data_IF_164167313319
#
_entry.id   IF_164167313319
#
_cell.length_a   1.000
_cell.length_b   1.000
_cell.length_c   1.000
_cell.angle_alpha   90.00
_cell.angle_beta   90.00
_cell.angle_gamma   90.00
#
_symmetry.space_group_name_H-M   'P 1'
#
loop_
_entity.id
_entity.type
_entity.pdbx_description
1 polymer ?
#
# COMPACT_ATOMS: atom_id res chain seq x y z
N UNK A 1 -23.10 26.52 25.62
CA UNK A 1 -22.78 25.38 24.78
C UNK A 1 -21.98 25.18 23.97
N UNK A 2 -20.34 25.30 24.24
CA UNK A 2 -19.45 25.39 23.52
C UNK A 2 -19.04 23.69 22.87
N UNK A 3 -19.11 23.49 22.15
CA UNK A 3 -18.94 22.22 21.14
C UNK A 3 -17.18 22.40 21.21
N UNK A 4 -16.57 21.45 22.11
CA UNK A 4 -15.04 21.42 22.07
C UNK A 4 -15.25 20.20 21.06
N UNK A 5 -14.72 20.61 20.10
CA UNK A 5 -14.20 19.46 18.99
C UNK A 5 -12.64 18.95 19.66
N UNK A 6 -12.70 18.00 20.77
CA UNK A 6 -11.21 17.41 20.73
C UNK A 6 -10.81 16.47 19.00
N UNK A 7 -9.86 17.39 18.41
CA UNK A 7 -8.82 16.67 17.69
C UNK A 7 -8.51 15.74 17.82
N UNK A 8 -8.87 14.75 17.62
CA UNK A 8 -7.36 13.38 17.61
C UNK A 8 -6.22 14.04 17.88
N UNK A 9 -5.57 13.13 18.55
CA UNK A 9 -4.13 13.31 18.23
C UNK A 9 -3.32 12.98 16.96
N UNK A 10 -2.48 13.40 16.58
CA UNK A 10 -1.70 13.37 15.35
C UNK A 10 -1.05 12.08 15.43
N UNK A 11 -1.53 11.13 14.44
CA UNK A 11 -0.68 9.69 14.13
C UNK A 11 0.16 9.87 13.33
N UNK A 12 1.48 9.50 13.81
CA UNK A 12 2.82 8.96 13.45
C UNK A 12 3.21 8.21 13.00
N UNK A 13 3.97 8.48 11.32
CA UNK A 13 4.24 7.31 10.60
C UNK A 13 5.26 7.38 10.92
N UNK A 14 6.24 6.52 10.88
CA UNK A 14 7.51 6.41 10.14
C UNK A 14 8.11 5.60 8.67
N UNK A 15 8.53 5.98 7.99
CA UNK A 15 9.49 5.79 6.90
C UNK A 15 9.80 4.39 6.73
N UNK A 16 9.64 3.17 6.49
CA UNK A 16 10.19 2.27 6.51
C UNK A 16 11.04 1.49 5.28
N UNK A 17 10.60 2.03 4.19
CA UNK A 17 11.40 1.74 2.78
C UNK A 17 10.78 2.50 1.88
N UNK A 18 12.11 3.25 1.07
CA UNK A 18 11.52 4.19 -0.08
C UNK A 18 10.75 3.46 -1.00
N UNK A 19 9.79 4.03 -1.41
CA UNK A 19 8.47 3.72 -2.87
C UNK A 19 9.23 4.85 -4.18
N UNK A 20 8.28 4.57 -4.83
CA UNK A 20 8.31 5.35 -6.11
C UNK A 20 7.68 6.83 -6.15
N UNK A 21 7.32 7.18 -4.85
CA UNK A 21 6.19 8.46 -4.57
C UNK A 21 7.60 9.41 -4.11
N UNK A 22 8.46 8.54 -3.60
CA UNK A 22 9.65 9.38 -3.27
C UNK A 22 10.95 9.48 -3.70
N UNK A 23 10.86 8.80 -5.06
CA UNK A 23 11.86 8.44 -6.08
C UNK A 23 11.55 8.48 -7.73
N UNK A 24 11.71 9.69 -7.69
CA UNK A 24 11.14 9.90 -9.93
C UNK A 24 11.62 9.16 -10.23
N UNK A 25 12.73 8.64 -10.24
CA UNK A 25 13.84 7.66 -11.47
C UNK A 25 12.78 6.43 -11.59
N UNK A 26 12.20 5.80 -10.31
CA UNK A 26 11.49 5.12 -10.70
C UNK A 26 10.15 4.82 -11.12
N UNK A 27 9.24 5.62 -11.34
CA UNK A 27 8.18 5.90 -11.85
C UNK A 27 8.64 6.18 -13.31
N UNK A 28 9.38 7.19 -13.67
CA UNK A 28 10.31 7.60 -14.81
C UNK A 28 8.77 8.46 -15.79
N UNK A 29 8.33 8.28 -16.87
CA UNK A 29 7.55 8.75 -17.77
C UNK A 29 6.38 8.00 -17.62
N UNK A 30 5.83 7.12 -16.39
CA UNK A 30 5.14 5.99 -16.71
C UNK A 30 3.29 6.95 -16.06
N UNK A 31 2.74 6.69 -16.69
CA UNK A 31 1.13 7.52 -16.26
C UNK A 31 0.85 6.54 -14.59
N UNK A 32 -0.07 6.99 -13.83
CA UNK A 32 -0.69 6.35 -12.87
C UNK A 32 -1.70 6.06 -13.54
N UNK A 33 -2.75 4.95 -13.34
CA UNK A 33 -3.96 4.74 -13.79
C UNK A 33 -4.59 4.22 -12.46
N UNK A 34 -3.87 3.81 -11.47
CA UNK A 34 -4.83 3.23 -10.12
C UNK A 34 -3.63 3.23 -9.16
N UNK A 35 -4.58 3.47 -7.78
CA UNK A 35 -3.40 3.05 -6.82
C UNK A 35 -4.12 1.90 -5.44
N UNK A 36 -3.45 1.55 -5.02
CA UNK A 36 -3.65 0.79 -3.79
C UNK A 36 -3.19 0.70 -2.33
N UNK A 37 -4.01 0.66 -1.47
CA UNK A 37 -3.74 1.13 0.02
C UNK A 37 -4.18 0.04 0.54
N UNK A 38 -2.28 -0.46 0.88
CA UNK A 38 -2.43 -1.83 1.63
C UNK A 38 -1.80 -1.69 3.45
N UNK A 39 -2.86 -2.29 4.01
CA UNK A 39 -2.58 -2.35 5.79
C UNK A 39 -2.53 -3.58 6.22
N UNK A 40 -1.39 -3.84 6.66
CA UNK A 40 -0.80 -4.92 7.96
C UNK A 40 -0.46 -4.92 9.03
N UNK A 41 -1.83 -4.87 9.72
CA UNK A 41 -1.87 -5.44 11.53
C UNK A 41 -1.07 -6.02 12.27
N UNK A 42 0.17 -5.74 12.44
CA UNK A 42 0.84 -6.68 13.37
C UNK A 42 0.90 -7.44 14.39
N UNK A 43 1.00 -8.11 15.28
CA UNK A 43 0.32 -8.29 16.51
C UNK A 43 1.51 -7.71 17.78
N UNK A 44 2.81 -7.80 16.87
CA UNK A 44 3.77 -7.62 17.62
C UNK A 44 5.37 -6.66 16.78
N UNK A 45 6.16 -6.49 17.53
CA UNK A 45 7.51 -5.93 17.14
C UNK A 45 8.20 -7.34 15.98
N UNK A 46 8.42 -8.13 16.27
CA UNK A 46 8.66 -9.14 15.43
C UNK A 46 8.28 -9.61 14.18
N UNK A 47 6.82 -9.14 14.03
CA UNK A 47 5.99 -9.34 12.95
C UNK A 47 6.12 -8.03 12.08
N UNK A 48 6.10 -6.32 12.61
CA UNK A 48 6.49 -5.74 11.93
C UNK A 48 7.63 -5.83 11.27
N UNK A 49 8.75 -6.45 11.95
CA UNK A 49 10.26 -6.78 11.26
C UNK A 49 10.37 -7.80 10.23
N UNK A 50 9.42 -8.92 10.22
CA UNK A 50 9.25 -9.88 9.07
C UNK A 50 8.79 -9.24 8.04
N UNK A 51 7.34 -8.41 8.30
CA UNK A 51 6.68 -7.91 7.14
C UNK A 51 7.67 -6.94 6.47
N UNK A 52 8.27 -6.48 7.19
CA UNK A 52 8.84 -4.89 6.45
C UNK A 52 9.88 -5.87 5.33
N UNK A 53 10.49 -6.81 6.15
CA UNK A 53 11.39 -7.30 5.34
C UNK A 53 11.11 -8.54 4.19
N UNK A 54 9.87 -9.02 4.37
CA UNK A 54 9.21 -9.61 3.47
C UNK A 54 9.07 -8.17 1.78
N UNK A 55 8.82 -7.14 2.37
CA UNK A 55 8.34 -6.17 1.08
C UNK A 55 9.27 -5.77 0.96
N UNK A 56 10.49 -5.65 1.20
CA UNK A 56 11.85 -5.19 1.29
C UNK A 56 12.71 -6.23 0.02
N UNK A 57 12.11 -7.95 0.31
CA UNK A 57 12.85 -8.31 -0.46
C UNK A 57 11.86 -8.91 -1.71
N UNK A 58 10.70 -8.34 -1.29
CA UNK A 58 9.71 -8.59 -2.44
C UNK A 58 9.23 -7.11 -3.35
N UNK A 59 10.23 -6.06 -3.21
CA UNK A 59 10.22 -4.64 -4.00
C UNK A 59 11.64 -5.21 -4.82
N UNK A 60 12.98 -5.51 -4.23
CA UNK A 60 13.64 -6.03 -4.76
C UNK A 60 13.24 -6.96 -6.46
N UNK A 61 12.86 -7.81 -5.55
CA UNK A 61 12.46 -8.74 -6.80
C UNK A 61 11.29 -8.26 -7.91
N UNK A 62 10.56 -7.42 -7.57
CA UNK A 62 9.84 -6.11 -8.58
C UNK A 62 10.75 -5.64 -9.38
N UNK A 63 12.21 -4.62 -8.94
CA UNK A 63 12.91 -3.78 -9.53
C UNK A 63 14.29 -4.63 -10.00
N UNK A 64 14.02 -6.33 -10.14
CA UNK A 64 14.93 -6.82 -10.86
C UNK A 64 14.48 -7.04 -12.39
N UNK A 65 13.02 -7.05 -12.59
CA UNK A 65 12.62 -7.21 -13.90
C UNK A 65 13.37 -5.81 -15.00
N UNK A 66 12.81 -6.00 -16.11
CA UNK A 66 13.12 -5.28 -17.02
C UNK A 66 11.76 -4.09 -16.79
N UNK A 67 12.21 -2.84 -17.70
CA UNK A 67 11.61 -1.71 -17.37
C UNK A 67 10.32 -1.80 -18.16
N UNK A 68 9.59 -2.31 -19.26
CA UNK A 68 9.43 -2.64 -20.28
C UNK A 68 8.10 -3.30 -19.24
N UNK A 69 8.40 -4.49 -18.48
CA UNK A 69 7.41 -5.37 -17.50
C UNK A 69 7.23 -4.61 -16.23
N UNK A 70 7.88 -3.24 -16.25
CA UNK A 70 7.18 -2.65 -14.57
C UNK A 70 6.16 -1.90 -14.72
N UNK A 71 5.31 -2.87 -14.96
CA UNK A 71 3.29 -1.91 -14.98
C UNK A 71 3.03 -1.63 -14.00
N UNK A 72 3.43 -1.89 -12.67
CA UNK A 72 3.16 -1.31 -11.37
C UNK A 72 4.75 -1.25 -10.61
N UNK A 73 4.27 -0.38 -9.46
CA UNK A 73 5.64 0.07 -8.55
C UNK A 73 4.83 -0.19 -6.83
N UNK A 74 5.60 0.26 -6.19
CA UNK A 74 5.63 -0.04 -5.16
C UNK A 74 6.36 1.41 -4.21
N UNK A 75 5.27 2.27 -4.02
CA UNK A 75 4.86 3.42 -2.76
C UNK A 75 6.18 3.20 -1.81
N UNK A 76 6.19 4.56 -1.21
CA UNK A 76 6.69 4.64 0.06
C UNK A 76 5.98 3.62 1.49
N UNK A 77 6.92 2.71 2.25
CA UNK A 77 6.55 1.83 2.97
C UNK A 77 6.56 2.80 4.51
N UNK A 78 5.45 2.51 5.51
CA UNK A 78 5.07 3.26 6.96
C UNK A 78 5.05 2.34 7.49
N UNK A 79 5.67 2.89 8.88
CA UNK A 79 5.14 1.99 10.04
C UNK A 79 4.49 2.75 11.22
N UNK A 80 3.26 2.57 11.20
CA UNK A 80 2.37 3.29 12.77
C UNK A 80 2.28 2.33 13.54
N UNK A 81 3.07 2.80 14.53
CA UNK A 81 2.91 1.92 16.40
C UNK A 81 1.62 2.10 16.49
N UNK A 82 0.99 1.26 16.95
CA UNK A 82 -0.32 1.26 17.67
C UNK A 82 0.51 1.08 19.33
N UNK A 83 0.12 2.68 20.08
CA UNK A 83 0.50 2.78 21.38
C UNK A 83 -0.24 2.07 22.55
N UNK A 84 -1.21 1.06 22.62
CA UNK A 84 -2.18 0.30 23.10
C UNK A 84 -1.66 -0.94 23.33
N UNK A 85 -0.49 -1.10 21.57
CA UNK A 85 -0.41 -2.62 21.68
C UNK A 85 0.96 -2.62 22.88
N UNK A 86 0.71 -3.46 23.71
CA UNK A 86 1.98 -3.46 25.05
C UNK A 86 3.45 -4.57 24.15
N UNK A 87 3.01 -5.93 22.71
CA UNK A 87 3.87 -6.07 22.35
C UNK A 87 4.96 -5.52 21.41
N UNK A 88 4.15 -3.81 20.97
CA UNK A 88 5.19 -3.35 20.23
C UNK A 88 4.46 -3.35 18.83
N UNK A 89 3.48 -3.73 18.54
CA UNK A 89 2.96 -4.10 17.43
C UNK A 89 2.22 -2.57 16.52
N UNK A 90 1.75 -3.07 15.58
CA UNK A 90 1.52 -1.72 14.73
C UNK A 90 0.85 -2.16 13.33
N UNK A 91 0.71 -0.93 12.79
CA UNK A 91 0.38 -1.21 10.90
C UNK A 91 1.01 -0.69 10.59
N UNK A 92 1.89 -1.76 9.14
CA UNK A 92 2.61 -1.45 7.88
C UNK A 92 1.43 -0.98 7.07
N UNK A 93 2.06 0.09 6.73
CA UNK A 93 1.29 0.75 5.09
C UNK A 93 2.00 0.53 4.02
N UNK A 94 1.60 -0.16 2.74
CA UNK A 94 2.18 0.05 1.70
C UNK A 94 1.57 0.52 0.81
N UNK A 95 1.49 1.64 -0.24
CA UNK A 95 1.05 2.15 -1.55
C UNK A 95 1.47 0.93 -2.71
N UNK A 96 0.46 1.37 -3.38
CA UNK A 96 0.66 0.49 -4.91
C UNK A 96 0.64 1.50 -6.14
N UNK A 97 1.25 2.05 -7.14
CA UNK A 97 0.67 2.59 -7.84
C UNK A 97 1.18 1.73 -9.23
N UNK A 98 -0.31 1.75 -9.61
CA UNK A 98 -0.58 0.99 -11.29
C UNK A 98 -0.89 1.88 -12.40
N UNK A 99 0.34 1.55 -13.52
CA UNK A 99 0.67 2.22 -14.63
C UNK A 99 -0.35 1.58 -16.06
N UNK A 100 -0.42 0.37 -15.55
CA UNK A 100 -1.29 -0.63 -16.54
C UNK A 100 -2.98 -0.57 -16.17
N UNK A 101 -3.68 -0.02 -17.14
CA UNK A 101 -5.43 -0.63 -16.63
C UNK A 101 -6.01 -1.94 -16.55
N UNK A 102 -5.33 -2.55 -17.64
CA UNK A 102 -5.72 -3.98 -17.98
C UNK A 102 -5.09 -5.02 -17.24
N UNK A 103 -3.81 -4.67 -16.73
CA UNK A 103 -3.18 -5.23 -15.74
C UNK A 103 -3.78 -5.15 -14.26
N UNK A 104 -4.04 -3.91 -14.01
CA UNK A 104 -4.95 -3.70 -12.69
C UNK A 104 -6.14 -4.63 -13.03
N UNK A 105 -7.19 -4.34 -13.56
CA UNK A 105 -8.10 -5.07 -13.79
C UNK A 105 -7.89 -6.23 -13.07
N UNK A 106 -7.24 -6.92 -14.10
CA UNK A 106 -7.02 -9.05 -13.50
C UNK A 106 -6.32 -8.58 -12.85
N UNK A 107 -5.45 -8.20 -11.66
CA UNK A 107 -4.55 -8.47 -10.98
C UNK A 107 -5.13 -7.84 -9.66
N UNK A 108 -5.96 -6.47 -9.31
CA UNK A 108 -6.37 -5.68 -8.20
C UNK A 108 -6.88 -7.23 -7.56
N UNK A 109 -7.33 -8.18 -7.50
CA UNK A 109 -7.69 -9.59 -6.52
C UNK A 109 -6.52 -10.45 -6.28
N UNK A 110 -5.40 -10.18 -6.31
CA UNK A 110 -4.31 -11.28 -6.11
C UNK A 110 -4.14 -11.10 -4.86
N UNK A 111 -4.07 -10.29 -4.34
CA UNK A 111 -3.57 -10.61 -2.85
C UNK A 111 -4.63 -11.17 -1.76
N UNK A 112 -6.22 -11.78 -2.53
CA UNK A 112 -6.97 -12.81 -1.81
C UNK A 112 -6.62 -13.94 -1.81
N UNK A 113 -5.53 -14.20 -3.00
CA UNK A 113 -5.21 -15.82 -3.62
C UNK A 113 -4.54 -16.55 -2.83
N UNK A 114 -4.31 -17.85 -2.79
CA UNK A 114 -3.28 -18.73 -2.22
C UNK A 114 -1.80 -18.44 -1.77
N UNK A 115 -1.55 -17.85 -2.76
CA UNK A 115 -0.04 -17.44 -2.61
C UNK A 115 0.29 -16.44 -2.02
N UNK A 116 -0.68 -15.41 -1.77
CA UNK A 116 -0.42 -14.13 -0.17
C UNK A 116 -1.15 -14.75 0.88
N UNK A 117 -2.15 -15.59 1.36
CA UNK A 117 -2.26 -16.01 2.27
C UNK A 117 -1.20 -17.13 2.77
N UNK A 118 -0.07 -17.51 2.04
CA UNK A 118 0.53 -18.39 2.64
C UNK A 118 1.73 -17.49 3.06
N UNK A 119 2.62 -16.13 2.12
CA UNK A 119 2.93 -15.13 2.87
C UNK A 119 2.32 -14.56 4.10
N UNK A 120 1.13 -13.84 4.28
CA UNK A 120 0.54 -14.10 5.59
C UNK A 120 0.79 -14.47 6.36
N UNK A 121 1.15 -15.87 6.19
CA UNK A 121 1.21 -17.06 7.50
C UNK A 121 2.63 -17.10 7.58
N UNK A 122 3.40 -16.87 7.15
CA UNK A 122 5.22 -16.88 6.76
C UNK A 122 5.28 -15.79 7.78
N UNK A 123 4.70 -14.68 7.18
CA UNK A 123 5.12 -12.92 8.41
C UNK A 123 4.48 -13.04 9.61
N UNK A 124 3.05 -14.16 10.06
CA UNK A 124 2.71 -14.14 11.62
C UNK A 124 1.33 -13.06 11.09
N UNK A 125 1.51 -12.29 10.16
CA UNK A 125 0.02 -11.24 10.21
C UNK A 125 -1.49 -12.23 9.74
N UNK A 126 -2.51 -12.17 10.82
CA UNK A 126 -3.80 -12.45 10.35
C UNK A 126 -4.21 -12.05 9.39
N UNK A 127 -5.08 -12.90 8.23
CA UNK A 127 -5.70 -12.47 7.44
C UNK A 127 -6.60 -11.52 7.70
N UNK A 128 -7.19 -11.25 8.67
CA UNK A 128 -8.31 -10.55 9.26
C UNK A 128 -7.70 -9.18 8.82
N UNK A 129 -6.54 -9.00 9.33
CA UNK A 129 -5.74 -7.78 9.79
C UNK A 129 -5.83 -7.21 8.29
N UNK A 130 -5.78 -8.26 7.13
CA UNK A 130 -5.18 -7.06 6.21
C UNK A 130 -6.04 -6.69 5.27
N UNK A 131 -6.13 -5.67 4.86
CA UNK A 131 -7.26 -4.75 4.40
C UNK A 131 -6.19 -4.17 3.30
N UNK A 132 -7.11 -4.00 2.00
CA UNK A 132 -6.32 -3.40 0.64
C UNK A 132 -7.92 -2.62 -0.02
N UNK A 133 -7.46 -1.33 -0.24
CA UNK A 133 -8.07 -0.71 -1.08
C UNK A 133 -7.70 -0.25 -2.00
N UNK A 134 -8.69 0.49 -3.46
CA UNK A 134 -8.19 0.63 -4.15
C UNK A 134 -8.95 1.77 -4.97
N UNK A 135 -8.61 2.89 -5.85
CA UNK A 135 -8.92 3.85 -6.40
C UNK A 135 -8.23 4.11 -7.82
N UNK A 136 -9.10 4.57 -8.69
CA UNK A 136 -8.31 4.80 -9.74
C UNK A 136 -8.12 6.04 -9.70
N UNK A 137 -7.26 6.57 -10.78
CA UNK A 137 -6.29 8.14 -10.61
C UNK A 137 -7.87 8.69 -11.61
N UNK A 138 -7.97 9.97 -11.07
CA UNK A 138 -8.77 11.15 -11.81
C UNK A 138 -8.97 11.02 -13.44
N UNK A 139 -7.79 10.96 -14.04
CA UNK A 139 -8.05 11.04 -15.53
C UNK A 139 -8.03 9.35 -16.12
N UNK A 140 -8.03 8.43 -15.61
CA UNK A 140 -8.02 7.34 -15.65
C UNK A 140 -10.09 6.73 -15.26
N UNK A 141 -10.45 7.50 -14.17
CA UNK A 141 -11.50 7.43 -13.55
C UNK A 141 -12.81 7.84 -14.36
N UNK A 142 -12.68 8.45 -15.74
CA UNK A 142 -13.48 9.28 -16.42
C UNK A 142 -14.27 10.62 -15.10
N UNK A 143 -13.60 10.59 -14.81
CA UNK A 143 -13.96 11.85 -13.74
C UNK A 143 -15.19 13.15 -14.80
N UNK A 144 -16.44 13.02 -14.57
CA UNK A 144 -17.08 14.01 -15.40
C UNK A 144 -17.94 14.54 -14.42
N UNK A 145 -18.10 15.72 -14.51
CA UNK A 145 -18.34 16.77 -13.19
C UNK A 145 -20.00 16.41 -13.44
N UNK A 146 -21.02 16.05 -12.61
CA UNK A 146 -22.37 16.37 -12.71
C UNK A 146 -22.73 17.89 -13.77
N UNK A 147 -23.17 17.86 -15.10
CA UNK A 147 -23.54 19.03 -16.03
C UNK A 147 -22.54 19.11 -17.56
N UNK A 148 -21.72 18.68 -17.57
CA UNK A 148 -20.96 18.93 -18.70
C UNK A 148 -21.76 17.80 -19.41
N UNK A 149 -22.86 18.72 -19.89
CA UNK A 149 -23.36 18.23 -21.69
C UNK A 149 -22.34 19.26 -22.48
N UNK A 150 -22.31 18.25 -23.93
CA UNK A 150 -22.45 19.57 -25.35
C UNK A 150 -22.78 20.16 -26.12
#
# INVERSE_FOLDING_TARGET
MTILETSAPPITRVRVLTGEDADPARRGSKNVVAFSDCRYYCPDAATVERCIEHLRASDERLRSRPDEQMLWDWECTYFEADPDNENGGGTVLLGVAWYDRAFFDDRRGAWFGAMHTRIYQEIGVPFENVTVEHWLALDAAEWKPEGASL
#
